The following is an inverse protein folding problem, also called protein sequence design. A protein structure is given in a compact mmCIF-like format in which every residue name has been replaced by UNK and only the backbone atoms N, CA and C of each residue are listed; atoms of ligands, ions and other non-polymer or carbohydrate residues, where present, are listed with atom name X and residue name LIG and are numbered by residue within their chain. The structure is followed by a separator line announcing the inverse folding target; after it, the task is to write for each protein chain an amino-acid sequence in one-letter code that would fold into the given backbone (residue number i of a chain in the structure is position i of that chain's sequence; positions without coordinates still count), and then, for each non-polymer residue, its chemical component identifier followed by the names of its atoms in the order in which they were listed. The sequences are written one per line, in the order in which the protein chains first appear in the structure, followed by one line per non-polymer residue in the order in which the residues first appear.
data_IF_343600058195
#
_entry.id   IF_343600058195
#
_cell.length_a   1.000
_cell.length_b   1.000
_cell.length_c   1.000
_cell.angle_alpha   90.00
_cell.angle_beta   90.00
_cell.angle_gamma   90.00
#
_symmetry.space_group_name_H-M   'P 1'
#
loop_
_entity.id
_entity.type
_entity.pdbx_description
1 polymer ?
#
# COMPACT_ATOMS: atom_id res chain seq x y z
N UNK A 1 -58.90 36.57 17.79
CA UNK A 1 -59.09 35.92 16.24
C UNK A 1 -59.15 34.32 17.01
N UNK A 2 -59.68 33.24 16.99
CA UNK A 2 -59.77 31.61 16.65
C UNK A 2 -58.61 31.20 17.82
N UNK A 3 -59.22 30.45 18.61
CA UNK A 3 -59.23 29.09 19.02
C UNK A 3 -58.60 27.87 18.73
N UNK A 4 -57.52 26.97 18.86
CA UNK A 4 -58.81 25.58 20.00
C UNK A 4 -57.21 25.53 20.60
N UNK A 5 -58.01 25.08 22.10
CA UNK A 5 -57.76 23.95 22.89
C UNK A 5 -57.74 22.34 22.36
N UNK A 6 -56.81 21.57 22.79
CA UNK A 6 -57.37 20.46 23.64
C UNK A 6 -56.32 19.39 23.41
N UNK A 7 -55.52 18.82 24.74
CA UNK A 7 -54.90 18.16 25.10
C UNK A 7 -55.28 16.68 24.89
N UNK A 8 -54.27 15.31 24.32
CA UNK A 8 -54.61 14.00 24.19
C UNK A 8 -53.16 13.45 24.39
N UNK A 9 -53.20 12.83 26.00
CA UNK A 9 -52.38 11.66 26.44
C UNK A 9 -53.32 10.36 26.60
N UNK A 10 -52.99 9.57 25.82
CA UNK A 10 -53.58 8.14 26.28
C UNK A 10 -52.70 6.90 25.64
N UNK A 11 -52.15 6.15 26.85
CA UNK A 11 -51.45 4.67 27.07
C UNK A 11 -52.69 3.79 25.94
N UNK A 12 -52.31 2.44 26.04
CA UNK A 12 -52.31 1.39 25.89
C UNK A 12 -51.96 0.32 25.23
N UNK A 13 -50.89 -0.90 25.20
CA UNK A 13 -51.16 -1.97 25.34
C UNK A 13 -51.46 -2.80 24.37
N UNK A 14 -50.40 -3.32 23.57
CA UNK A 14 -50.21 -4.80 23.53
C UNK A 14 -50.88 -5.67 22.97
N UNK A 15 -49.40 -6.29 21.57
CA UNK A 15 -49.59 -7.96 21.67
C UNK A 15 -48.34 -8.40 20.74
N UNK A 16 -47.56 -8.76 21.67
CA UNK A 16 -46.30 -9.79 21.47
C UNK A 16 -46.49 -10.86 20.42
N UNK A 17 -45.93 -10.98 19.27
CA UNK A 17 -45.61 -12.31 18.73
C UNK A 17 -44.12 -12.27 18.26
N UNK A 18 -43.79 -13.02 19.69
CA UNK A 18 -42.30 -13.65 19.35
C UNK A 18 -42.22 -15.08 18.56
N UNK A 19 -41.77 -15.09 17.33
CA UNK A 19 -41.30 -16.14 16.43
C UNK A 19 -40.20 -16.49 17.43
N UNK A 20 -40.02 -17.84 17.91
CA UNK A 20 -38.74 -18.38 18.59
C UNK A 20 -38.89 -19.20 17.37
N UNK A 21 -37.36 -19.51 16.20
CA UNK A 21 -37.78 -20.57 15.59
C UNK A 21 -36.00 -20.90 15.91
N UNK A 22 -36.09 -22.21 16.57
CA UNK A 22 -35.18 -22.91 16.55
C UNK A 22 -34.42 -23.20 15.37
N UNK A 23 -32.97 -23.29 15.42
CA UNK A 23 -32.02 -24.50 14.71
C UNK A 23 -32.06 -24.78 13.68
N UNK A 24 -31.63 -24.69 12.72
CA UNK A 24 -30.82 -25.13 11.92
C UNK A 24 -30.26 -24.69 10.81
N UNK A 25 -28.96 -25.41 11.09
CA UNK A 25 -27.49 -24.68 10.18
C UNK A 25 -27.55 -25.16 8.92
N UNK A 26 -27.97 -24.12 7.93
CA UNK A 26 -27.94 -24.58 6.47
C UNK A 26 -26.35 -23.94 6.12
N UNK A 27 -25.61 -25.08 5.80
CA UNK A 27 -24.31 -25.26 5.25
C UNK A 27 -24.23 -24.16 3.99
N UNK A 28 -23.92 -22.83 3.98
CA UNK A 28 -23.92 -22.29 2.36
C UNK A 28 -22.51 -22.86 1.78
N UNK A 29 -22.31 -23.77 0.81
CA UNK A 29 -21.66 -24.47 -0.24
C UNK A 29 -20.64 -22.93 -0.25
N UNK A 30 -19.24 -23.64 -0.84
CA UNK A 30 -18.55 -22.13 -0.99
C UNK A 30 -18.25 -21.78 -2.09
N UNK A 31 -19.35 -22.07 -3.20
CA UNK A 31 -18.74 -22.32 -4.87
C UNK A 31 -19.56 -21.04 -5.57
N UNK A 32 -20.19 -20.36 -4.93
CA UNK A 32 -20.48 -19.32 -6.13
C UNK A 32 -20.11 -17.54 -5.67
N UNK A 33 -18.83 -17.43 -5.76
CA UNK A 33 -17.46 -16.08 -5.31
C UNK A 33 -17.27 -16.07 -6.59
N UNK A 34 -17.32 -14.95 -7.32
CA UNK A 34 -16.99 -13.98 -8.24
C UNK A 34 -15.18 -14.63 -8.53
N UNK A 35 -14.85 -14.69 -6.86
CA UNK A 35 -13.27 -14.72 -6.85
C UNK A 35 -12.19 -16.00 -7.26
N UNK A 36 -13.21 -16.82 -7.87
CA UNK A 36 -12.41 -18.46 -8.63
C UNK A 36 -11.93 -17.87 -10.04
N UNK A 37 -12.44 -17.22 -10.65
CA UNK A 37 -11.96 -16.60 -12.34
C UNK A 37 -10.82 -15.72 -12.04
N UNK A 38 -10.28 -15.02 -10.90
CA UNK A 38 -9.14 -14.74 -10.78
C UNK A 38 -7.51 -15.89 -10.91
N UNK A 39 -7.06 -15.60 -11.72
CA UNK A 39 -5.58 -16.60 -11.96
C UNK A 39 -4.91 -16.31 -10.69
N UNK A 40 -5.15 -16.69 -9.22
CA UNK A 40 -4.01 -16.74 -8.50
C UNK A 40 -3.15 -17.11 -8.90
N UNK A 41 -1.84 -16.62 -9.29
CA UNK A 41 -0.34 -16.99 -9.11
C UNK A 41 -0.28 -17.03 -8.02
N UNK A 42 0.00 -18.48 -7.94
CA UNK A 42 0.88 -19.12 -6.80
C UNK A 42 1.93 -18.04 -6.46
N UNK A 43 1.82 -17.63 -5.29
CA UNK A 43 3.21 -16.75 -5.46
C UNK A 43 4.10 -17.64 -4.38
N UNK A 44 5.47 -18.04 -4.97
CA UNK A 44 6.53 -19.12 -4.51
C UNK A 44 6.52 -18.49 -3.02
N UNK A 45 6.23 -19.50 -2.67
CA UNK A 45 6.80 -19.54 -1.00
C UNK A 45 7.90 -19.18 -1.20
N UNK A 46 8.86 -18.34 -0.91
CA UNK A 46 10.10 -18.01 -1.11
C UNK A 46 10.14 -18.45 0.26
N UNK A 47 10.38 -19.90 0.74
CA UNK A 47 11.58 -19.99 1.55
C UNK A 47 12.44 -19.31 1.74
N UNK A 48 12.23 -18.14 2.28
CA UNK A 48 13.49 -17.78 3.25
C UNK A 48 14.58 -18.66 3.36
N UNK A 49 15.78 -18.94 2.74
CA UNK A 49 16.73 -19.62 3.19
C UNK A 49 16.97 -19.43 4.76
N UNK A 50 15.99 -19.83 5.51
CA UNK A 50 15.73 -19.99 6.88
C UNK A 50 16.36 -21.34 7.40
N UNK A 51 16.78 -22.45 6.45
CA UNK A 51 17.96 -23.26 7.01
C UNK A 51 19.34 -23.18 7.18
N UNK A 52 19.22 -22.39 8.25
CA UNK A 52 20.60 -22.59 8.81
C UNK A 52 20.53 -24.28 8.97
N UNK A 53 20.91 -25.16 8.64
CA UNK A 53 21.48 -26.04 8.62
C UNK A 53 22.59 -26.22 9.80
N UNK A 54 22.10 -26.93 10.78
CA UNK A 54 22.87 -26.69 11.93
C UNK A 54 24.22 -27.01 11.10
N UNK A 55 25.67 -26.14 10.96
CA UNK A 55 27.00 -26.45 11.00
C UNK A 55 27.46 -28.02 11.29
N UNK A 56 27.29 -28.99 10.17
CA UNK A 56 27.66 -30.49 10.26
C UNK A 56 29.16 -30.50 9.82
N UNK A 57 30.23 -30.09 11.38
CA UNK A 57 31.48 -30.34 10.86
C UNK A 57 31.64 -32.08 9.44
N UNK A 58 32.21 -31.65 8.63
CA UNK A 58 32.73 -32.53 7.67
C UNK A 58 31.90 -32.96 6.43
N UNK A 59 30.69 -31.96 5.64
CA UNK A 59 29.94 -32.73 4.50
C UNK A 59 29.59 -31.33 3.78
N UNK A 60 30.05 -30.19 3.48
CA UNK A 60 30.13 -29.58 2.39
C UNK A 60 30.69 -29.24 1.68
N UNK A 61 30.76 -30.11 0.41
CA UNK A 61 31.85 -29.53 -0.96
C UNK A 61 31.29 -28.33 -1.20
N UNK A 62 31.34 -27.33 -1.19
CA UNK A 62 30.64 -26.09 -1.78
C UNK A 62 29.75 -26.43 -3.62
N UNK A 63 28.91 -26.08 -3.51
CA UNK A 63 28.53 -26.87 -5.12
C UNK A 63 29.24 -25.55 -5.81
N UNK A 64 29.54 -25.78 -7.11
CA UNK A 64 30.20 -24.88 -8.07
C UNK A 64 29.42 -23.70 -8.01
N UNK A 65 28.30 -23.72 -7.83
CA UNK A 65 26.90 -22.47 -7.81
C UNK A 65 27.49 -21.80 -6.86
N UNK A 66 27.97 -22.41 -5.56
CA UNK A 66 28.21 -21.29 -4.10
C UNK A 66 29.79 -21.12 -4.48
N UNK A 67 30.27 -21.26 -5.14
CA UNK A 67 31.69 -21.02 -5.15
C UNK A 67 31.74 -19.55 -6.47
N UNK A 68 30.92 -19.59 -7.32
CA UNK A 68 30.45 -18.64 -7.93
C UNK A 68 29.77 -17.17 -7.54
N UNK A 69 29.36 -17.59 -6.41
CA UNK A 69 28.78 -16.56 -5.86
C UNK A 69 29.78 -15.96 -4.25
N UNK A 70 30.75 -16.14 -4.89
CA UNK A 70 32.23 -15.94 -3.54
C UNK A 70 32.04 -14.44 -3.36
N UNK A 71 32.15 -13.90 -4.34
CA UNK A 71 31.99 -12.32 -4.07
C UNK A 71 30.53 -11.88 -4.40
N UNK A 72 29.55 -12.58 -3.93
CA UNK A 72 28.39 -11.86 -3.58
C UNK A 72 27.86 -11.85 -5.39
N UNK A 73 26.20 -11.52 -5.38
CA UNK A 73 25.48 -11.60 -6.73
C UNK A 73 25.75 -10.14 -7.52
N UNK A 74 25.89 -9.87 -7.96
CA UNK A 74 26.03 -8.73 -9.00
C UNK A 74 24.99 -7.42 -8.10
N UNK A 75 23.48 -8.53 -8.72
CA UNK A 75 22.81 -8.03 -7.78
C UNK A 75 21.41 -8.29 -7.53
N UNK A 76 20.52 -7.93 -6.52
CA UNK A 76 19.75 -8.69 -5.50
C UNK A 76 18.17 -7.37 -5.61
N UNK A 77 17.17 -7.58 -5.59
CA UNK A 77 16.14 -6.74 -5.55
C UNK A 77 16.27 -5.59 -4.97
N UNK A 78 16.23 -4.69 -5.05
CA UNK A 78 16.66 -3.40 -3.85
C UNK A 78 15.38 -2.86 -3.33
N UNK A 79 14.25 -3.97 -2.54
CA UNK A 79 13.47 -3.98 -1.62
C UNK A 79 13.66 -3.21 -0.57
N UNK A 80 13.08 -2.14 -0.23
CA UNK A 80 12.33 -1.40 0.70
C UNK A 80 10.93 -1.27 1.56
N UNK A 81 11.06 -1.53 2.89
CA UNK A 81 10.11 -1.73 3.92
C UNK A 81 9.62 -0.41 4.74
N UNK A 82 9.03 0.36 4.40
CA UNK A 82 9.01 1.55 5.14
C UNK A 82 6.87 1.13 6.30
N UNK A 83 6.88 2.07 6.83
CA UNK A 83 5.54 2.31 7.47
C UNK A 83 4.17 1.42 7.08
N UNK A 84 3.97 2.05 5.96
CA UNK A 84 3.06 1.88 5.18
C UNK A 84 2.89 1.57 4.10
N UNK A 85 4.19 1.55 3.20
CA UNK A 85 4.26 1.16 1.51
C UNK A 85 6.02 -0.08 1.47
N UNK A 86 5.97 -0.41 0.25
CA UNK A 86 7.09 -1.56 0.28
C UNK A 86 7.02 -1.02 -1.04
N UNK A 87 8.84 -0.39 -1.54
CA UNK A 87 9.35 0.06 -2.91
C UNK A 87 10.35 -1.28 -3.31
N UNK A 88 10.27 -1.24 -4.48
CA UNK A 88 11.51 -1.91 -5.24
C UNK A 88 12.50 -0.67 -5.84
N UNK A 89 13.42 -0.84 -5.73
CA UNK A 89 14.01 1.17 -5.73
C UNK A 89 14.77 0.44 -7.24
N UNK A 90 15.36 1.33 -8.11
CA UNK A 90 15.64 1.30 -9.50
C UNK A 90 16.98 2.15 -9.30
N UNK A 91 18.13 1.72 -8.59
CA UNK A 91 20.02 2.32 -8.68
C UNK A 91 19.84 2.97 -9.96
N UNK A 92 19.57 2.35 -10.98
CA UNK A 92 20.09 3.29 -12.54
C UNK A 92 19.58 4.31 -12.97
N UNK A 93 17.71 4.08 -13.15
CA UNK A 93 17.36 5.44 -13.08
C UNK A 93 16.70 6.31 -12.09
N UNK A 94 16.75 5.83 -10.88
CA UNK A 94 16.88 7.05 -9.21
C UNK A 94 15.75 7.02 -8.62
N UNK A 95 14.78 6.14 -9.11
CA UNK A 95 13.44 5.86 -9.41
C UNK A 95 12.99 4.57 -8.47
N UNK A 96 12.12 4.34 -8.10
CA UNK A 96 11.18 3.21 -7.42
C UNK A 96 10.60 2.53 -9.06
N UNK A 97 11.27 1.29 -9.10
CA UNK A 97 10.50 0.35 -10.19
C UNK A 97 9.25 -0.22 -9.85
N UNK A 98 8.63 -0.02 -8.85
CA UNK A 98 7.47 0.05 -8.16
C UNK A 98 7.27 -0.06 -6.60
N UNK A 99 6.05 0.51 -6.52
CA UNK A 99 5.49 0.72 -4.93
C UNK A 99 4.60 0.00 -5.01
N UNK A 100 4.25 -0.15 -3.46
CA UNK A 100 3.26 -1.42 -3.16
C UNK A 100 2.42 -0.71 -2.14
N UNK A 101 1.02 -0.43 -2.03
CA UNK A 101 0.46 0.03 -0.81
C UNK A 101 -0.88 -0.68 -0.52
N UNK A 102 -1.38 -0.83 0.78
CA UNK A 102 -2.18 -1.40 0.85
C UNK A 102 -3.08 0.10 1.53
N UNK A 103 -4.28 0.11 1.60
CA UNK A 103 -5.26 1.08 1.85
C UNK A 103 -6.70 0.58 2.58
N UNK A 104 -6.71 0.78 3.39
CA UNK A 104 -8.53 0.79 4.18
C UNK A 104 -8.99 1.86 4.83
N UNK A 105 -10.24 2.05 5.38
CA UNK A 105 -10.65 3.42 5.52
C UNK A 105 -9.96 3.83 6.81
N UNK A 106 -9.62 3.44 7.69
CA UNK A 106 -8.66 3.92 8.74
C UNK A 106 -7.22 4.49 8.38
N UNK A 107 -6.47 3.71 7.64
CA UNK A 107 -5.29 4.49 6.83
C UNK A 107 -5.58 5.62 6.27
N UNK A 108 -6.47 5.70 5.82
CA UNK A 108 -7.04 7.22 5.20
C UNK A 108 -7.29 8.35 6.20
N UNK A 109 -7.85 7.83 7.37
CA UNK A 109 -8.09 8.43 8.35
C UNK A 109 -7.05 8.84 9.27
N UNK A 110 -7.54 10.34 10.03
CA UNK A 110 -5.91 10.83 10.88
C UNK A 110 -5.52 12.07 10.83
N UNK A 111 -4.96 13.00 11.53
CA UNK A 111 -4.43 14.04 12.00
C UNK A 111 -3.17 14.44 11.61
N UNK A 112 -2.11 13.97 10.74
CA UNK A 112 -1.32 13.80 10.05
C UNK A 112 -1.19 14.95 9.01
N UNK A 113 -0.47 15.98 9.19
CA UNK A 113 -0.39 17.13 8.72
C UNK A 113 0.83 17.13 7.49
N UNK A 114 0.39 17.06 5.87
CA UNK A 114 1.20 17.29 4.62
C UNK A 114 2.50 18.30 4.93
N UNK A 115 2.00 19.57 5.81
CA UNK A 115 3.05 20.72 5.37
C UNK A 115 4.01 20.48 6.52
N UNK A 116 3.93 19.41 7.06
CA UNK A 116 5.07 18.99 8.11
C UNK A 116 6.17 17.72 7.17
N UNK A 117 5.87 17.64 6.28
CA UNK A 117 6.85 16.62 5.54
C UNK A 117 7.42 17.76 4.72
N UNK A 118 8.46 17.19 4.38
CA UNK A 118 9.65 17.70 3.09
C UNK A 118 10.23 16.99 2.69
N UNK A 119 10.18 17.08 1.50
CA UNK A 119 11.25 15.63 0.66
C UNK A 119 12.27 15.74 0.98
N UNK A 120 13.41 14.68 1.06
CA UNK A 120 14.76 14.08 1.56
C UNK A 120 14.95 12.99 0.87
N UNK A 121 16.26 12.69 0.89
CA UNK A 121 17.23 11.62 0.09
C UNK A 121 16.96 10.46 1.48
N UNK A 122 17.23 9.40 0.69
CA UNK A 122 16.94 8.42 1.25
C UNK A 122 18.39 7.60 1.45
N UNK A 123 18.75 7.94 3.13
CA UNK A 123 20.03 6.88 3.51
C UNK A 123 20.27 5.88 3.16
N UNK A 124 19.06 4.30 2.83
CA UNK A 124 19.20 3.76 2.94
C UNK A 124 19.55 3.34 1.43
N UNK A 125 19.73 4.17 0.67
CA UNK A 125 20.76 4.20 -0.42
C UNK A 125 21.84 4.70 -0.93
N UNK A 126 22.74 3.82 -1.26
CA UNK A 126 24.49 4.74 -1.52
C UNK A 126 24.48 6.03 -2.64
N UNK A 127 24.32 7.03 -1.94
CA UNK A 127 24.89 8.28 -2.50
C UNK A 127 25.01 8.55 -3.90
N UNK A 128 25.94 7.68 -4.60
CA UNK A 128 25.52 7.52 -5.98
C UNK A 128 24.53 6.95 -6.77
N UNK A 129 23.36 6.37 -6.26
CA UNK A 129 22.37 5.99 -6.54
C UNK A 129 20.99 6.67 -6.32
N UNK A 130 21.46 7.29 -5.37
CA UNK A 130 20.30 8.09 -4.65
C UNK A 130 19.81 9.35 -5.44
N UNK A 131 18.35 9.55 -5.81
CA UNK A 131 18.03 11.15 -6.39
C UNK A 131 18.34 12.16 -5.19
N UNK A 132 18.44 13.11 -5.67
CA UNK A 132 18.45 14.56 -4.54
C UNK A 132 17.25 15.38 -5.34
N UNK A 133 17.05 16.24 -3.83
CA UNK A 133 16.14 17.47 -4.70
C UNK A 133 16.97 18.29 -5.52
N UNK A 134 18.22 18.46 -5.85
CA UNK A 134 18.48 19.03 -7.19
C UNK A 134 18.53 18.61 -8.34
N UNK A 135 18.07 17.39 -8.22
CA UNK A 135 18.02 16.87 -9.66
C UNK A 135 16.19 17.37 -10.04
N UNK A 136 15.70 17.50 -9.01
CA UNK A 136 14.34 18.16 -9.54
C UNK A 136 14.27 19.38 -9.59
N UNK A 137 15.17 20.22 -8.65
CA UNK A 137 15.04 21.81 -8.80
C UNK A 137 15.48 22.49 -10.47
N UNK A 138 14.06 22.92 -10.78
CA UNK A 138 14.45 23.73 -11.65
C UNK A 138 14.45 22.74 -13.60
N UNK A 139 14.19 21.53 -13.19
CA UNK A 139 14.38 20.45 -14.03
C UNK A 139 12.63 20.62 -14.79
N UNK A 140 11.57 21.33 -14.45
CA UNK A 140 10.48 20.70 -15.14
C UNK A 140 9.45 19.88 -14.95
N UNK A 141 10.00 19.37 -13.75
CA UNK A 141 9.08 18.07 -13.55
C UNK A 141 8.76 18.13 -12.11
N UNK A 142 7.34 18.24 -12.05
CA UNK A 142 7.31 17.58 -10.39
C UNK A 142 7.57 16.46 -9.95
N UNK A 143 7.68 16.33 -8.44
CA UNK A 143 8.71 15.40 -7.41
C UNK A 143 6.97 14.61 -6.94
N UNK A 144 6.81 13.88 -8.10
CA UNK A 144 5.47 12.94 -8.27
C UNK A 144 5.53 11.99 -7.37
N UNK A 145 4.77 11.38 -6.32
CA UNK A 145 4.50 10.23 -5.40
C UNK A 145 4.33 9.34 -5.84
N UNK A 146 4.90 8.13 -5.71
CA UNK A 146 3.81 6.29 -5.86
C UNK A 146 2.84 5.94 -4.76
N UNK A 147 3.33 6.25 -3.93
CA UNK A 147 2.53 6.00 -2.70
C UNK A 147 2.23 7.57 -2.27
N UNK A 148 1.03 7.79 -2.20
CA UNK A 148 0.18 9.15 -2.00
C UNK A 148 0.68 9.63 -0.93
N UNK A 149 1.03 10.93 -0.42
CA UNK A 149 0.93 10.61 1.03
C UNK A 149 -0.65 11.08 1.91
N UNK A 150 -1.71 11.40 1.20
CA UNK A 150 -3.14 11.31 1.53
C UNK A 150 -3.30 9.78 1.88
N UNK A 151 -2.57 8.26 1.66
CA UNK A 151 -3.27 8.16 1.59
C UNK A 151 -2.81 7.08 2.83
N UNK A 152 -2.02 7.97 3.77
CA UNK A 152 -1.44 7.39 5.25
C UNK A 152 -1.17 8.55 6.44
N UNK A 153 -2.66 9.18 6.28
CA UNK A 153 -3.13 10.15 7.55
C UNK A 153 -3.04 9.79 8.64
N UNK A 154 -2.71 8.10 9.13
CA UNK A 154 -3.29 7.41 10.04
C UNK A 154 -2.18 7.76 11.17
N UNK A 155 -0.50 8.04 10.69
CA UNK A 155 0.60 8.25 11.55
C UNK A 155 1.47 9.71 10.24
N UNK A 156 1.94 9.84 11.22
CA UNK A 156 3.09 11.18 10.79
C UNK A 156 4.09 10.74 10.06
N UNK A 157 4.53 9.91 10.72
CA UNK A 157 5.43 9.45 10.50
C UNK A 157 5.80 8.31 9.07
N UNK A 158 4.15 7.54 8.80
CA UNK A 158 3.94 6.88 7.79
C UNK A 158 4.16 7.72 6.41
N UNK A 159 3.18 9.16 6.82
CA UNK A 159 3.09 10.06 5.69
C UNK A 159 4.47 10.43 5.51
N UNK A 160 5.58 11.32 6.50
CA UNK A 160 6.86 11.64 6.48
C UNK A 160 7.60 10.35 5.23
N UNK A 161 7.28 9.02 5.69
CA UNK A 161 7.86 8.27 4.84
C UNK A 161 7.64 8.31 3.76
N UNK A 162 6.64 8.54 2.84
CA UNK A 162 6.40 8.81 1.70
C UNK A 162 6.96 10.33 0.72
N UNK A 163 7.43 10.96 1.55
CA UNK A 163 8.46 12.26 1.12
C UNK A 163 9.87 11.81 0.86
N UNK A 164 9.83 10.51 0.97
CA UNK A 164 11.46 9.89 0.47
C UNK A 164 11.65 10.14 -0.96
N UNK A 165 12.25 10.11 -1.61
CA UNK A 165 12.80 10.43 -3.10
C UNK A 165 13.00 8.72 -3.80
N UNK A 166 13.05 8.05 -3.17
CA UNK A 166 13.24 6.49 -3.26
C UNK A 166 11.64 6.39 -3.22
N UNK A 167 10.43 6.83 -2.83
CA UNK A 167 8.94 6.55 -3.62
C UNK A 167 8.55 7.74 -4.84
N UNK A 168 9.55 8.73 -5.32
CA UNK A 168 9.45 9.49 -5.78
C UNK A 168 10.01 9.34 -7.46
N UNK A 169 8.79 9.51 -8.41
CA UNK A 169 9.36 9.49 -9.66
C UNK A 169 9.04 11.23 -10.81
N UNK A 170 10.36 11.56 -11.27
CA UNK A 170 9.58 12.41 -12.56
C UNK A 170 8.18 12.86 -12.86
N UNK A 171 7.74 13.47 -12.57
CA UNK A 171 5.98 14.01 -13.20
C UNK A 171 5.64 14.98 -14.09
N UNK A 172 5.30 14.93 -14.99
CA UNK A 172 4.99 16.38 -15.50
C UNK A 172 3.92 16.73 -14.80
N UNK A 173 3.88 18.12 -14.15
CA UNK A 173 3.37 18.85 -13.71
C UNK A 173 1.91 18.93 -13.81
N UNK A 174 1.16 18.84 -15.13
CA UNK A 174 -0.05 18.63 -15.70
C UNK A 174 -0.70 17.02 -15.45
N UNK A 175 0.28 16.51 -15.38
CA UNK A 175 0.03 15.21 -15.00
C UNK A 175 -0.42 14.86 -13.92
N UNK A 176 0.73 15.23 -12.51
CA UNK A 176 0.55 15.09 -11.35
C UNK A 176 -0.52 15.56 -10.63
N UNK A 177 -0.58 16.99 -10.78
CA UNK A 177 -1.61 17.36 -10.26
C UNK A 177 -3.21 17.61 -10.20
N UNK A 178 -3.24 16.55 -11.73
CA UNK A 178 -4.72 16.77 -12.40
C UNK A 178 -5.39 15.15 -12.63
N UNK A 179 -4.78 14.41 -13.44
CA UNK A 179 -5.23 13.21 -13.47
C UNK A 179 -5.11 12.02 -13.00
N UNK A 180 -3.70 12.27 -12.72
CA UNK A 180 -2.98 11.42 -11.38
C UNK A 180 -3.34 11.75 -10.15
N UNK A 181 -3.56 12.62 -9.63
CA UNK A 181 -4.65 13.15 -8.70
C UNK A 181 -5.87 12.78 -8.65
N UNK A 182 -6.33 12.03 -9.42
CA UNK A 182 -8.04 11.87 -9.58
C UNK A 182 -7.79 10.20 -9.74
N UNK A 183 -6.80 9.77 -10.03
CA UNK A 183 -6.85 8.05 -9.57
C UNK A 183 -6.79 8.01 -8.48
N UNK A 184 -5.38 8.60 -7.76
CA UNK A 184 -5.39 8.49 -6.82
C UNK A 184 -6.30 8.79 -5.87
N UNK A 185 -7.63 9.48 -6.03
CA UNK A 185 -8.89 9.72 -5.29
C UNK A 185 -9.40 8.88 -5.36
N UNK A 186 -9.86 8.26 -6.63
CA UNK A 186 -10.55 6.65 -7.08
C UNK A 186 -10.23 5.93 -6.12
N UNK A 187 -8.84 5.73 -5.93
CA UNK A 187 -8.20 4.51 -5.75
C UNK A 187 -9.06 4.33 -3.93
N UNK A 188 -8.76 5.96 -3.13
CA UNK A 188 -9.62 6.40 -2.14
C UNK A 188 -10.45 6.15 -1.75
N UNK A 189 -11.41 6.64 -2.84
CA UNK A 189 -12.70 6.37 -3.06
C UNK A 189 -13.09 4.58 -2.93
N UNK A 190 -12.44 3.80 -3.26
CA UNK A 190 -12.94 2.58 -3.35
C UNK A 190 -12.75 1.95 -1.68
N UNK A 191 -11.77 2.12 -0.68
CA UNK A 191 -12.37 2.31 0.69
C UNK A 191 -13.26 2.31 1.70
N UNK A 192 -14.28 3.12 0.58
CA UNK A 192 -15.65 3.14 0.60
C UNK A 192 -16.50 1.96 1.04
N UNK A 193 -16.15 0.53 -0.25
CA UNK A 193 -16.50 -0.28 -0.78
C UNK A 193 -16.24 -1.71 -0.19
N UNK A 194 -14.90 -1.39 -0.14
CA UNK A 194 -13.89 -3.05 0.01
C UNK A 194 -13.01 -2.34 1.11
N UNK A 195 -12.84 -3.25 2.06
CA UNK A 195 -12.21 -2.98 3.50
C UNK A 195 -10.42 -2.93 3.29
N UNK A 196 -9.83 -3.62 2.03
CA UNK A 196 -8.96 -3.89 2.22
C UNK A 196 -8.72 -3.48 0.03
N UNK A 197 -7.84 -2.33 -0.16
CA UNK A 197 -7.53 -1.58 -1.45
C UNK A 197 -6.26 -2.21 -1.73
N UNK A 198 -5.70 -2.73 -2.57
CA UNK A 198 -3.91 -3.17 -2.96
C UNK A 198 -3.38 -1.81 -3.81
N UNK A 199 -2.84 -1.38 -4.14
CA UNK A 199 -2.41 -0.27 -5.09
C UNK A 199 -0.77 -0.49 -4.99
N UNK A 200 -0.51 -1.14 -6.28
CA UNK A 200 1.04 -0.54 -7.57
C UNK A 200 1.19 0.51 -8.20
N UNK A 201 2.31 0.81 -7.92
CA UNK A 201 2.59 2.09 -8.49
C UNK A 201 3.37 1.93 -9.34
N UNK A 202 4.00 2.58 -10.51
CA UNK A 202 5.00 2.20 -10.93
C UNK A 202 5.70 3.13 -12.07
N UNK A 203 6.84 3.54 -12.59
CA UNK A 203 7.13 4.27 -13.75
C UNK A 203 7.32 2.92 -15.41
N UNK A 204 7.14 3.78 -16.03
CA UNK A 204 7.12 3.00 -17.33
C UNK A 204 8.00 3.46 -18.40
N UNK A 205 8.83 2.87 -19.32
CA UNK A 205 9.74 3.20 -20.36
C UNK A 205 9.61 2.71 -21.49
N UNK A 206 8.58 3.24 -21.79
CA UNK A 206 7.70 2.46 -23.75
C UNK A 206 9.00 2.64 -24.67
N UNK A 207 8.80 2.09 -25.65
CA UNK A 207 9.87 1.76 -26.60
C UNK A 207 9.16 2.74 -27.56
#
# INVERSE_FOLDING_TARGET
MQRWLISGVSLAAGAGVAVALSGASSRLHPEDGVLHRVPVIPIPSVNAASDVVPYQHGQLSPSKSTAAVKYGLPSVSHIRSRESYVACYDARNRTPAWVLEQLSADALSGTSDRKLCEFKEDDSVHVYHRATNCDYRGSGFDRGHLAAAANHKWSQKAMDDTFYLSNVAPQNPHLNQNAWNNLEKYCRSLTKHYENVYVCSGPLYLP
#
